data_IF_027979365486
#
_entry.id   IF_027979365486
#
_cell.length_a   1.000
_cell.length_b   1.000
_cell.length_c   1.000
_cell.angle_alpha   90.00
_cell.angle_beta   90.00
_cell.angle_gamma   90.00
#
_symmetry.space_group_name_H-M   'P 1'
#
loop_
_entity.id
_entity.type
_entity.pdbx_description
1 polymer ?
#
# COMPACT_ATOMS: atom_id res chain seq x y z
N UNK A 1 -44.69 11.27 -9.00
CA UNK A 1 -44.14 10.08 -8.47
C UNK A 1 -42.66 9.39 -9.37
N UNK A 2 -42.51 10.40 -9.97
CA UNK A 2 -40.45 10.14 -11.05
C UNK A 2 -39.61 10.63 -9.65
N UNK A 3 -40.06 11.70 -8.98
CA UNK A 3 -38.40 12.52 -8.14
C UNK A 3 -38.36 11.77 -7.35
N UNK A 4 -38.99 10.75 -6.56
CA UNK A 4 -38.40 9.94 -5.24
C UNK A 4 -37.54 8.95 -6.02
N UNK A 5 -37.78 8.26 -7.49
CA UNK A 5 -36.95 7.47 -7.82
C UNK A 5 -35.49 7.83 -8.19
N UNK A 6 -35.61 9.31 -8.62
CA UNK A 6 -34.09 9.70 -8.97
C UNK A 6 -33.61 10.17 -7.78
N UNK A 7 -34.06 10.96 -6.78
CA UNK A 7 -33.79 10.80 -5.04
C UNK A 7 -33.41 9.70 -4.31
N UNK A 8 -33.90 8.50 -4.55
CA UNK A 8 -33.30 7.40 -4.45
C UNK A 8 -31.97 6.69 -4.85
N UNK A 9 -32.07 7.18 -6.63
CA UNK A 9 -30.85 6.37 -7.05
C UNK A 9 -29.37 7.19 -6.42
N UNK A 10 -29.90 8.73 -6.77
CA UNK A 10 -28.66 9.56 -6.59
C UNK A 10 -28.21 9.50 -4.81
N UNK A 11 -29.38 9.62 -3.71
CA UNK A 11 -29.03 9.57 -2.23
C UNK A 11 -28.63 8.09 -1.93
N UNK A 12 -29.03 7.48 -2.52
CA UNK A 12 -28.94 5.83 -2.23
C UNK A 12 -27.81 4.67 -3.33
N UNK A 13 -28.23 4.95 -3.99
CA UNK A 13 -27.86 3.82 -4.70
C UNK A 13 -26.63 4.16 -5.16
N UNK A 14 -26.18 5.30 -5.65
CA UNK A 14 -24.81 6.05 -5.95
C UNK A 14 -23.67 6.03 -4.60
N UNK A 15 -24.38 6.58 -3.95
CA UNK A 15 -23.70 6.90 -2.26
C UNK A 15 -22.79 5.60 -2.01
N UNK A 16 -23.43 4.18 -2.12
CA UNK A 16 -23.66 3.10 -1.67
C UNK A 16 -22.54 2.45 -2.36
N UNK A 17 -22.52 2.65 -4.20
CA UNK A 17 -21.67 2.34 -4.68
C UNK A 17 -20.24 2.80 -4.65
N UNK A 18 -20.47 4.20 -4.37
CA UNK A 18 -19.37 4.67 -3.91
C UNK A 18 -18.33 4.28 -2.79
N UNK A 19 -19.06 3.68 -1.93
CA UNK A 19 -18.42 3.57 -0.52
C UNK A 19 -17.76 1.81 -0.71
N UNK A 20 -19.07 1.11 -1.26
CA UNK A 20 -18.21 -0.18 -2.35
C UNK A 20 -16.85 -0.37 -2.69
N UNK A 21 -16.86 1.01 -3.82
CA UNK A 21 -16.06 0.73 -4.67
C UNK A 21 -14.75 1.49 -3.94
N UNK A 22 -15.04 2.37 -2.99
CA UNK A 22 -13.88 3.15 -1.86
C UNK A 22 -13.15 2.26 -0.82
N UNK A 23 -13.95 1.01 -0.42
CA UNK A 23 -13.88 -0.13 0.34
C UNK A 23 -12.81 -0.92 -0.59
N UNK A 24 -13.32 -1.20 -1.57
CA UNK A 24 -12.59 -2.27 -2.49
C UNK A 24 -11.10 -1.28 -3.00
N UNK A 25 -10.66 -0.16 -3.53
CA UNK A 25 -9.73 0.16 -3.36
C UNK A 25 -8.89 0.41 -1.95
N UNK A 26 -9.21 0.54 -0.77
CA UNK A 26 -8.33 0.17 0.19
C UNK A 26 -7.68 -1.38 0.07
N UNK A 27 -8.52 -2.02 -0.31
CA UNK A 27 -8.23 -3.41 0.17
C UNK A 27 -7.47 -3.58 -0.53
N UNK A 28 -7.68 -3.21 -2.48
CA UNK A 28 -6.58 -3.37 -3.49
C UNK A 28 -5.07 -3.05 -2.91
N UNK A 29 -5.19 -1.58 -2.06
CA UNK A 29 -4.22 -1.09 -1.69
C UNK A 29 -3.46 -1.49 -0.74
N UNK A 30 -3.87 -2.26 0.09
CA UNK A 30 -3.46 -2.96 1.21
C UNK A 30 -2.57 -4.43 1.09
N UNK A 31 -3.42 -5.17 -0.64
CA UNK A 31 -3.26 -6.04 -1.09
C UNK A 31 -1.40 -5.45 -1.95
N UNK A 32 -1.17 -4.08 -2.51
CA UNK A 32 -0.26 -4.24 -2.81
C UNK A 32 0.59 -3.59 -2.20
N UNK A 33 0.86 -3.35 -1.29
CA UNK A 33 1.76 -2.99 -0.15
C UNK A 33 2.09 -4.48 0.70
N UNK A 34 1.10 -5.15 0.66
CA UNK A 34 1.50 -6.77 1.08
C UNK A 34 2.71 -7.45 -0.26
N UNK A 35 2.09 -7.32 -1.29
CA UNK A 35 2.46 -7.57 -2.73
C UNK A 35 3.86 -7.24 -2.76
N UNK A 36 4.37 -5.55 -2.47
CA UNK A 36 5.47 -5.25 -2.74
C UNK A 36 6.65 -5.82 -1.50
N UNK A 37 5.84 -5.47 -0.41
CA UNK A 37 6.35 -6.40 0.78
C UNK A 37 7.54 -7.57 0.49
N UNK A 38 6.25 -8.44 0.22
CA UNK A 38 6.63 -10.03 -0.15
C UNK A 38 7.78 -10.15 -1.33
N UNK A 39 7.34 -9.37 -2.83
CA UNK A 39 8.70 -9.06 -3.15
C UNK A 39 10.11 -8.49 -3.04
N UNK A 40 10.27 -7.62 -1.97
CA UNK A 40 11.54 -7.01 -2.16
C UNK A 40 12.29 -7.95 -0.54
N UNK A 41 11.56 -8.59 0.18
CA UNK A 41 11.75 -9.99 0.72
C UNK A 41 12.66 -10.64 0.23
N UNK A 42 11.66 -11.44 -0.29
CA UNK A 42 11.73 -12.70 -1.83
C UNK A 42 13.57 -12.10 -2.40
N UNK A 43 13.75 -10.79 -2.81
CA UNK A 43 14.76 -10.28 -3.36
C UNK A 43 15.96 -10.19 -2.62
N UNK A 44 15.42 -9.74 -1.28
CA UNK A 44 16.71 -9.75 -0.20
C UNK A 44 17.06 -11.10 0.21
N UNK A 45 16.32 -12.17 0.05
CA UNK A 45 16.70 -13.65 0.86
C UNK A 45 18.03 -14.19 -0.35
N UNK A 46 17.11 -13.75 -2.02
CA UNK A 46 18.01 -14.15 -2.72
C UNK A 46 19.64 -13.41 -2.82
N UNK A 47 20.04 -12.47 -1.98
CA UNK A 47 20.68 -11.55 -2.23
C UNK A 47 21.48 -12.00 -0.71
N UNK A 48 21.43 -13.28 -0.41
CA UNK A 48 22.14 -13.89 0.84
C UNK A 48 23.16 -13.16 1.77
N UNK A 49 22.18 -12.35 2.60
CA UNK A 49 22.37 -11.04 3.44
C UNK A 49 23.82 -10.18 3.08
N UNK A 50 24.20 -10.11 1.45
CA UNK A 50 25.28 -8.72 1.26
C UNK A 50 24.58 -7.18 1.68
N UNK A 51 25.60 -6.57 1.59
CA UNK A 51 25.73 -5.18 1.55
C UNK A 51 24.59 -4.49 0.55
N UNK A 52 23.85 -3.90 1.30
CA UNK A 52 22.55 -3.29 0.58
C UNK A 52 22.65 -2.13 0.09
N UNK A 53 23.39 -1.26 -0.80
CA UNK A 53 22.92 -0.12 -1.73
C UNK A 53 21.59 0.21 -1.76
N UNK A 54 20.84 1.62 -0.86
CA UNK A 54 19.94 2.11 -1.03
C UNK A 54 19.62 3.18 -0.84
N UNK A 55 18.69 3.89 -1.40
CA UNK A 55 18.26 5.20 -0.70
C UNK A 55 16.71 5.56 -0.25
N UNK A 56 17.10 6.47 1.30
CA UNK A 56 15.93 5.74 2.25
C UNK A 56 15.48 7.61 2.47
N UNK A 57 13.91 7.89 1.80
CA UNK A 57 12.99 8.84 2.64
C UNK A 57 13.62 9.27 4.04
N UNK A 58 14.56 9.56 4.55
CA UNK A 58 14.50 11.01 5.92
C UNK A 58 12.62 11.73 5.98
N UNK A 59 12.15 11.67 5.34
CA UNK A 59 10.85 12.66 5.42
C UNK A 59 10.37 13.87 4.56
N UNK A 60 9.42 14.27 4.19
CA UNK A 60 9.32 15.68 3.32
C UNK A 60 10.14 15.29 2.41
N UNK A 61 10.14 13.85 1.35
CA UNK A 61 11.06 13.72 0.19
C UNK A 61 12.62 14.18 0.10
N UNK A 62 13.31 13.68 1.22
CA UNK A 62 14.70 13.69 1.74
C UNK A 62 15.10 12.58 1.34
N UNK A 63 16.00 12.64 0.45
CA UNK A 63 16.64 11.09 0.14
C UNK A 63 17.96 11.38 0.48
N UNK A 64 18.45 10.27 1.37
CA UNK A 64 19.76 9.97 1.31
C UNK A 64 19.92 8.58 0.62
N UNK A 65 21.23 8.60 0.35
CA UNK A 65 22.00 6.74 -0.32
C UNK A 65 22.67 6.64 1.19
N UNK A 66 22.53 5.23 1.14
CA UNK A 66 22.37 4.25 2.47
C UNK A 66 23.29 2.79 1.81
N UNK A 67 24.39 2.19 3.18
CA UNK A 67 24.67 1.35 2.77
C UNK A 67 24.07 0.47 4.11
N UNK A 68 22.83 -0.72 3.81
CA UNK A 68 22.51 -2.03 4.88
C UNK A 68 23.69 -3.30 4.86
N UNK A 69 24.13 -3.17 6.21
CA UNK A 69 25.50 -4.32 6.11
C UNK A 69 25.03 -5.26 6.59
N UNK A 70 23.48 -5.79 6.82
CA UNK A 70 23.32 -7.05 7.31
C UNK A 70 21.72 -6.70 6.75
N UNK A 71 21.64 -7.30 5.96
CA UNK A 71 19.53 -7.53 6.05
C UNK A 71 18.75 -8.96 6.25
N UNK A 72 19.12 -9.49 7.15
CA UNK A 72 19.17 -10.90 8.14
C UNK A 72 17.78 -10.41 9.12
N UNK A 73 17.36 -9.37 9.35
CA UNK A 73 16.65 -9.04 10.10
C UNK A 73 15.49 -7.99 9.35
N UNK A 74 14.15 -7.84 9.49
CA UNK A 74 13.08 -7.02 8.61
C UNK A 74 12.17 -6.25 9.62
N UNK A 75 12.26 -5.80 10.10
CA UNK A 75 11.20 -4.72 10.93
C UNK A 75 9.43 -4.24 9.94
N UNK A 76 8.99 -5.40 10.70
CA UNK A 76 7.42 -4.45 10.22
C UNK A 76 6.89 -4.35 11.32
N UNK A 77 6.29 -3.22 10.75
CA UNK A 77 5.49 -2.36 11.74
C UNK A 77 3.91 -2.69 11.69
N UNK A 78 3.42 -3.18 12.82
CA UNK A 78 2.14 -3.37 13.02
C UNK A 78 1.11 -1.96 13.17
N UNK A 79 0.89 -2.10 11.99
CA UNK A 79 -0.81 -0.81 12.21
C UNK A 79 -1.95 -1.07 12.21
#
# INVERSE_FOLDING_TARGET
KWLRYEAFISDVLQRDLQKVLDHRDKVYEQLAKYLQLRNVIERLQEANHSELYMQVDLGCNFFVDTVVPDTSRIYVAWI
#
